data_IF_776220538796
#
_entry.id   IF_776220538796
#
_cell.length_a   1.000
_cell.length_b   1.000
_cell.length_c   1.000
_cell.angle_alpha   90.00
_cell.angle_beta   90.00
_cell.angle_gamma   90.00
#
_symmetry.space_group_name_H-M   'P 1'
#
loop_
_entity.id
_entity.type
_entity.pdbx_description
1 polymer ?
#
# COMPACT_ATOMS: atom_id res chain seq x y z
N UNK A 1 19.66 -1.49 13.18
CA UNK A 1 19.21 -1.64 11.84
C UNK A 1 19.55 -0.48 11.19
N UNK A 2 19.86 -0.48 9.68
CA UNK A 2 19.31 0.49 8.65
C UNK A 2 18.22 0.59 8.61
N UNK A 3 17.81 1.87 8.70
CA UNK A 3 16.10 1.99 8.23
C UNK A 3 15.48 1.58 6.86
N UNK A 4 14.14 0.77 6.64
CA UNK A 4 14.08 0.92 5.31
C UNK A 4 13.80 1.69 4.59
N UNK A 5 14.20 1.96 3.09
CA UNK A 5 13.60 2.89 2.67
C UNK A 5 12.64 2.79 1.65
N UNK A 6 11.68 3.94 2.01
CA UNK A 6 10.38 3.69 1.07
C UNK A 6 9.71 4.75 0.11
N UNK A 7 9.48 4.22 -1.05
CA UNK A 7 8.64 5.33 -1.67
C UNK A 7 7.60 5.20 -1.81
N UNK A 8 6.41 6.30 -1.76
CA UNK A 8 5.26 6.40 -1.74
C UNK A 8 5.18 6.92 -3.31
N UNK A 9 3.82 5.85 -4.04
CA UNK A 9 3.66 6.35 -5.47
C UNK A 9 1.84 6.43 -5.83
N UNK A 10 1.98 7.95 -5.74
CA UNK A 10 0.20 8.50 -5.93
C UNK A 10 0.54 9.03 -4.14
N UNK A 11 0.47 10.34 -4.35
CA UNK A 11 0.19 11.48 -2.96
C UNK A 11 -0.73 11.88 -2.99
N UNK A 12 -2.14 10.99 -3.05
CA UNK A 12 -3.39 11.37 -2.82
C UNK A 12 -3.96 11.33 -1.44
N UNK A 13 -5.14 11.48 -1.36
CA UNK A 13 -5.74 11.46 -0.26
C UNK A 13 -5.24 10.56 1.14
N UNK A 14 -5.77 9.30 0.39
CA UNK A 14 -5.43 8.13 0.87
C UNK A 14 -3.69 8.33 1.60
N UNK A 15 -2.84 8.51 0.51
CA UNK A 15 -1.07 8.76 1.50
C UNK A 15 -1.22 9.69 2.28
N UNK A 16 -1.75 11.11 1.62
CA UNK A 16 -1.29 12.18 3.10
C UNK A 16 -2.09 12.08 4.50
N UNK A 17 -3.37 10.96 4.47
CA UNK A 17 -4.16 10.99 6.08
C UNK A 17 -3.71 9.91 6.19
N UNK A 18 -3.15 8.78 5.65
CA UNK A 18 -3.01 7.23 6.23
C UNK A 18 -1.17 7.31 6.55
N UNK A 19 -1.29 6.83 5.29
CA UNK A 19 0.15 6.15 4.70
C UNK A 19 1.75 7.25 5.12
N UNK A 20 1.86 8.64 4.66
CA UNK A 20 2.56 9.16 5.28
C UNK A 20 2.56 9.17 7.30
N UNK A 21 1.54 10.00 7.73
CA UNK A 21 1.47 9.72 9.27
C UNK A 21 1.71 8.68 9.64
N UNK A 22 1.07 7.10 8.80
CA UNK A 22 1.74 5.90 9.88
C UNK A 22 2.48 5.64 9.65
N UNK A 23 3.27 5.88 8.43
CA UNK A 23 5.14 5.62 8.21
C UNK A 23 6.27 6.45 9.06
N UNK A 24 5.78 7.63 9.58
CA UNK A 24 6.03 8.49 10.56
C UNK A 24 6.03 8.10 12.29
N UNK A 25 5.39 7.02 12.33
CA UNK A 25 5.13 6.19 13.62
C UNK A 25 6.17 5.17 13.59
N UNK A 26 6.48 4.60 12.73
CA UNK A 26 7.80 3.42 12.25
C UNK A 26 9.28 3.98 12.38
N UNK A 27 9.67 3.77 13.76
CA UNK A 27 11.11 4.03 13.83
C UNK A 27 12.23 3.29 12.61
N UNK A 28 11.60 1.89 12.20
CA UNK A 28 12.65 1.37 11.54
C UNK A 28 12.18 1.49 9.90
N UNK A 29 11.53 2.92 9.71
CA UNK A 29 11.12 3.08 8.37
C UNK A 29 11.78 4.51 8.02
N UNK A 30 11.95 4.72 6.54
CA UNK A 30 12.04 6.15 5.74
C UNK A 30 11.48 6.06 5.03
N UNK A 31 10.67 7.35 4.42
CA UNK A 31 10.47 7.80 3.58
C UNK A 31 11.04 8.76 2.68
N UNK A 32 11.94 7.91 1.79
CA UNK A 32 12.98 8.94 0.74
C UNK A 32 12.58 9.58 -0.34
N UNK A 33 11.56 9.13 -1.11
CA UNK A 33 10.69 9.60 -1.90
C UNK A 33 9.50 9.84 -2.36
N UNK A 34 8.95 10.47 -3.29
CA UNK A 34 7.63 10.65 -3.37
C UNK A 34 7.18 10.85 -5.16
N UNK A 35 6.24 10.32 -5.44
CA UNK A 35 6.34 10.20 -6.81
C UNK A 35 4.32 10.72 -7.06
N UNK A 36 4.02 11.32 -7.95
CA UNK A 36 2.23 11.68 -8.21
C UNK A 36 2.38 12.07 -9.88
N UNK A 37 1.65 12.01 -10.48
CA UNK A 37 1.84 12.74 -11.76
C UNK A 37 1.04 14.30 -11.61
N UNK A 38 0.56 14.43 -10.66
CA UNK A 38 -0.12 15.72 -10.24
C UNK A 38 0.89 16.57 -9.53
N UNK A 39 1.62 17.61 -9.81
CA UNK A 39 2.50 18.35 -8.94
C UNK A 39 1.65 19.07 -8.05
N UNK A 40 0.48 19.42 -7.48
CA UNK A 40 -0.14 19.79 -6.58
C UNK A 40 -0.05 18.72 -5.25
N UNK A 41 -0.27 17.47 -5.44
CA UNK A 41 -0.24 16.39 -4.68
C UNK A 41 1.10 16.05 -4.60
N UNK A 42 2.48 16.21 -5.13
CA UNK A 42 3.39 15.95 -4.63
C UNK A 42 3.94 17.21 -3.87
N UNK A 43 3.79 18.46 -4.06
CA UNK A 43 4.23 19.53 -3.46
C UNK A 43 3.17 19.31 -2.02
N UNK A 44 2.45 19.01 -1.99
CA UNK A 44 1.69 18.76 -0.80
C UNK A 44 2.26 17.66 0.34
N UNK A 45 2.64 16.83 -0.19
CA UNK A 45 3.19 15.47 0.66
C UNK A 45 4.71 15.98 0.53
N UNK A 46 5.31 16.95 0.01
CA UNK A 46 6.55 16.77 0.18
C UNK A 46 6.72 18.23 1.57
N UNK A 47 5.78 18.93 1.67
CA UNK A 47 5.71 19.92 2.61
C UNK A 47 5.37 19.08 3.98
N UNK A 48 4.31 18.07 3.62
CA UNK A 48 3.85 17.48 4.80
C UNK A 48 5.13 16.91 5.49
N UNK A 49 5.96 16.25 4.51
CA UNK A 49 7.15 15.01 5.48
C UNK A 49 8.62 15.69 5.21
N UNK A 50 8.61 16.91 4.31
CA UNK A 50 10.30 17.36 4.28
C UNK A 50 11.35 16.75 3.17
N UNK A 51 10.67 15.50 2.71
CA UNK A 51 11.05 14.72 1.51
C UNK A 51 11.02 15.43 0.51
N UNK A 52 13.03 15.63 -0.03
CA UNK A 52 13.12 16.19 -0.91
C UNK A 52 13.11 15.73 -2.33
N UNK A 53 13.25 14.58 -2.39
CA UNK A 53 13.62 13.26 -3.55
C UNK A 53 11.88 13.32 -4.06
N UNK A 54 11.69 14.30 -5.84
CA UNK A 54 9.78 14.08 -5.61
C UNK A 54 10.31 13.76 -7.52
N UNK A 55 9.35 13.03 -8.30
CA UNK A 55 9.29 12.82 -9.22
C UNK A 55 7.77 12.70 -10.15
N UNK A 56 7.74 13.33 -11.10
CA UNK A 56 6.61 13.20 -11.86
C UNK A 56 6.10 11.42 -12.83
N UNK A 57 7.29 10.87 -12.86
CA UNK A 57 7.77 9.51 -13.32
C UNK A 57 7.86 8.14 -12.26
N UNK A 58 7.55 7.09 -11.96
CA UNK A 58 7.32 6.41 -11.17
C UNK A 58 8.74 5.69 -11.84
N UNK A 59 9.22 5.09 -12.49
CA UNK A 59 10.38 4.47 -13.44
C UNK A 59 11.26 5.18 -12.46
N UNK A 60 11.70 6.61 -12.53
CA UNK A 60 12.74 6.98 -11.75
C UNK A 60 12.80 7.01 -10.50
N UNK A 61 11.68 6.95 -9.62
CA UNK A 61 11.61 6.04 -8.37
C UNK A 61 11.92 4.70 -8.15
N UNK A 62 11.40 3.82 -9.05
CA UNK A 62 11.72 2.54 -9.05
C UNK A 62 13.32 2.06 -9.18
N UNK A 63 13.73 3.16 -10.25
CA UNK A 63 15.32 2.51 -10.69
C UNK A 63 16.23 3.36 -9.24
N UNK A 64 15.74 3.85 -8.30
CA UNK A 64 16.68 4.42 -7.04
C UNK A 64 17.03 2.87 -6.65
N UNK A 65 18.80 3.09 -6.00
CA UNK A 65 19.23 2.03 -5.01
C UNK A 65 18.88 2.18 -3.75
N UNK A 66 18.69 3.86 -3.34
CA UNK A 66 18.09 4.31 -2.07
C UNK A 66 16.74 3.97 -1.69
N UNK A 67 15.96 3.41 -2.86
CA UNK A 67 14.14 2.80 -2.03
C UNK A 67 14.63 1.08 -2.29
N UNK A 68 14.16 0.54 -1.07
CA UNK A 68 13.79 -0.19 -1.12
C UNK A 68 12.56 -1.18 -0.83
N UNK A 69 11.54 -0.31 -1.21
CA UNK A 69 9.86 -0.84 -1.15
C UNK A 69 9.58 0.59 -1.80
N UNK A 70 8.42 0.16 -2.27
CA UNK A 70 7.58 1.08 -2.80
C UNK A 70 5.75 0.85 -2.38
N UNK A 71 5.45 2.16 -1.74
CA UNK A 71 3.93 2.24 -1.82
C UNK A 71 2.80 2.67 -2.58
N UNK A 72 2.42 1.73 -3.29
CA UNK A 72 1.71 1.62 -4.56
C UNK A 72 0.14 2.31 -3.74
N UNK A 73 -0.48 3.95 -4.16
CA UNK A 73 -1.28 4.42 -3.56
C UNK A 73 -2.12 5.33 -4.67
N UNK A 74 -1.91 4.91 -6.11
CA UNK A 74 -2.64 5.47 -7.38
C UNK A 74 -3.81 5.04 -7.40
N UNK A 75 -4.61 5.44 -8.86
CA UNK A 75 -6.02 4.79 -9.27
C UNK A 75 -6.02 3.43 -9.34
N UNK A 76 -6.62 2.77 -9.37
CA UNK A 76 -6.40 1.26 -9.44
C UNK A 76 -5.94 0.80 -10.31
N UNK A 77 -6.32 1.20 -12.04
CA UNK A 77 -6.23 0.62 -13.49
C UNK A 77 -4.40 0.40 -13.38
N UNK A 78 -3.47 1.80 -12.34
CA UNK A 78 -2.22 1.78 -12.37
C UNK A 78 -1.66 1.08 -11.31
N UNK A 79 -2.20 0.14 -10.74
CA UNK A 79 -1.49 -0.97 -10.02
C UNK A 79 -0.24 -1.61 -10.10
N UNK A 80 -1.14 -2.50 -11.77
CA UNK A 80 -0.63 -3.88 -12.14
C UNK A 80 0.50 -3.02 -12.73
N UNK A 81 1.02 -2.07 -13.45
CA UNK A 81 1.56 -1.31 -14.32
C UNK A 81 2.99 -0.82 -13.35
N UNK A 82 2.51 -0.15 -12.62
CA UNK A 82 3.27 0.33 -11.32
C UNK A 82 4.51 -0.87 -10.62
N UNK A 83 3.23 -2.13 -10.12
CA UNK A 83 3.70 -3.12 -9.75
C UNK A 83 4.76 -3.59 -10.31
N UNK A 84 4.77 -3.87 -11.64
CA UNK A 84 5.50 -5.00 -12.30
C UNK A 84 6.74 -4.47 -13.01
N UNK A 85 6.46 -2.84 -12.81
CA UNK A 85 7.88 -2.06 -12.87
C UNK A 85 8.88 -1.89 -11.58
N UNK A 86 8.03 -2.00 -10.44
CA UNK A 86 8.68 -2.03 -9.33
C UNK A 86 9.57 -3.11 -8.96
N UNK A 87 8.35 -4.72 -9.40
CA UNK A 87 9.18 -6.07 -8.75
C UNK A 87 10.11 -6.18 -9.55
N UNK A 88 10.18 -5.74 -11.00
CA UNK A 88 11.16 -5.91 -12.04
C UNK A 88 12.73 -5.04 -11.50
N UNK A 89 12.56 -3.98 -10.89
CA UNK A 89 13.44 -3.11 -10.23
C UNK A 89 14.05 -3.99 -8.87
N UNK A 90 13.31 -5.50 -8.39
CA UNK A 90 13.87 -6.50 -7.50
C UNK A 90 13.07 -5.35 -5.44
N UNK A 91 12.18 -4.21 -6.09
CA UNK A 91 11.75 -3.67 -5.02
C UNK A 91 10.36 -4.16 -4.44
N UNK A 92 10.75 -4.63 -3.02
CA UNK A 92 9.27 -4.38 -2.26
C UNK A 92 7.85 -3.75 -2.27
N UNK A 93 7.23 -4.51 -2.33
CA UNK A 93 5.46 -3.98 -2.93
C UNK A 93 4.45 -4.04 -2.03
N UNK A 94 3.86 -2.60 -1.59
CA UNK A 94 2.48 -2.87 -0.82
C UNK A 94 2.06 -1.65 -2.01
N UNK A 95 0.53 -2.74 -2.32
CA UNK A 95 -0.27 -2.21 -3.03
C UNK A 95 -1.45 -1.59 -2.52
N UNK A 96 -2.04 -0.61 -2.55
CA UNK A 96 -3.79 -0.13 -2.15
C UNK A 96 -4.69 -1.45 -2.93
N UNK A 97 -5.46 -0.98 -2.20
CA UNK A 97 -6.97 -2.54 -2.70
C UNK A 97 -7.71 -1.42 -3.21
N UNK A 98 -8.40 -1.95 -4.39
CA UNK A 98 -8.19 -3.31 -4.99
C UNK A 98 -6.71 -3.43 -5.53
N UNK A 99 -6.12 -4.58 -5.73
CA UNK A 99 -5.14 -5.09 -6.13
C UNK A 99 -4.93 -4.71 -7.27
N UNK A 100 -6.00 -4.92 -8.03
CA UNK A 100 -6.07 -5.00 -9.53
C UNK A 100 -7.57 -4.87 -9.58
N UNK A 101 -7.83 -4.53 -11.12
CA UNK A 101 -9.27 -4.37 -11.46
C UNK A 101 -10.28 -5.98 -11.91
N UNK A 102 -8.96 -6.83 -11.95
CA UNK A 102 -9.66 -8.21 -12.80
C UNK A 102 -8.52 -9.33 -11.79
N UNK A 103 -8.93 -10.67 -11.86
CA UNK A 103 -7.96 -11.57 -11.37
C UNK A 103 -6.76 -11.78 -12.32
N UNK A 104 -6.60 -11.99 -13.32
CA UNK A 104 -5.56 -12.23 -14.47
C UNK A 104 -4.18 -11.02 -14.19
N UNK A 105 -5.28 -10.16 -13.77
CA UNK A 105 -3.53 -9.07 -12.93
C UNK A 105 -3.20 -9.49 -12.11
N UNK A 106 -4.33 -9.54 -11.26
CA UNK A 106 -3.51 -9.46 -9.89
C UNK A 106 -3.03 -10.77 -9.73
N UNK A 107 -3.11 -11.64 -10.11
CA UNK A 107 -2.53 -13.28 -10.25
C UNK A 107 -1.16 -13.14 -10.69
N UNK A 108 -1.07 -12.28 -11.78
CA UNK A 108 0.07 -12.07 -12.82
C UNK A 108 0.70 -11.41 -11.44
N UNK A 109 0.75 -10.23 -10.95
CA UNK A 109 1.60 -9.58 -10.26
C UNK A 109 2.35 -10.22 -8.71
N UNK A 110 0.54 -11.55 -8.56
CA UNK A 110 1.38 -11.92 -6.97
C UNK A 110 2.46 -13.25 -7.46
N UNK A 111 2.31 -13.20 -8.93
CA UNK A 111 3.53 -14.58 -9.76
C UNK A 111 4.58 -13.72 -10.01
N UNK A 112 4.47 -12.75 -10.50
CA UNK A 112 5.92 -11.68 -10.96
C UNK A 112 6.75 -11.80 -9.33
N UNK A 113 6.27 -11.19 -8.36
CA UNK A 113 6.92 -10.82 -6.55
C UNK A 113 7.30 -12.16 -6.16
N UNK A 114 6.65 -13.31 -6.34
CA UNK A 114 7.02 -15.01 -5.65
C UNK A 114 8.46 -14.74 -6.65
N UNK A 115 8.42 -14.84 -8.15
CA UNK A 115 9.32 -14.80 -8.88
C UNK A 115 10.69 -14.38 -8.89
N UNK A 116 10.30 -12.85 -8.46
CA UNK A 116 11.56 -12.08 -8.09
C UNK A 116 11.95 -12.06 -6.57
N UNK A 117 11.34 -12.98 -5.95
CA UNK A 117 12.00 -12.85 -4.30
C UNK A 117 11.78 -11.96 -3.92
N UNK A 118 10.87 -10.59 -4.08
CA UNK A 118 10.60 -9.60 -3.38
C UNK A 118 9.48 -9.94 -2.32
N UNK A 119 9.03 -9.17 -1.52
CA UNK A 119 7.77 -9.00 -0.34
C UNK A 119 6.84 -8.28 -1.29
N UNK A 120 5.77 -9.01 -1.14
CA UNK A 120 4.64 -8.42 -1.40
C UNK A 120 3.50 -8.16 -0.60
N UNK A 121 2.79 -7.35 -0.72
CA UNK A 121 1.24 -7.27 -0.01
C UNK A 121 0.22 -6.27 -0.19
N UNK A 122 -1.18 -6.16 -0.49
CA UNK A 122 -2.00 -5.57 -0.50
C UNK A 122 -2.68 -4.92 0.61
N UNK A 123 -2.91 -3.70 0.79
CA UNK A 123 -3.26 -2.90 1.87
C UNK A 123 -4.55 -3.16 2.46
N UNK A 124 -4.62 -4.56 3.13
CA UNK A 124 -6.11 -4.79 3.69
C UNK A 124 -5.74 -4.64 5.05
N UNK A 125 -6.65 -3.06 5.51
CA UNK A 125 -6.64 -2.44 6.87
C UNK A 125 -6.83 -3.53 7.75
N UNK A 126 -8.56 -3.74 7.56
CA UNK A 126 -8.69 -4.70 8.42
C UNK A 126 -8.16 -5.97 8.85
N UNK A 127 -6.77 -6.62 8.26
CA UNK A 127 -6.03 -7.62 8.60
C UNK A 127 -5.35 -6.75 9.82
N UNK A 128 -5.03 -5.68 10.06
CA UNK A 128 -4.42 -5.50 11.46
C UNK A 128 -4.76 -4.41 12.31
N UNK A 129 -6.65 -3.95 12.12
CA UNK A 129 -7.20 -3.73 13.41
C UNK A 129 -7.05 -4.31 14.76
N UNK A 130 -7.08 -3.79 15.79
CA UNK A 130 -6.82 -4.79 16.79
C UNK A 130 -7.89 -5.78 17.03
N UNK A 131 -9.12 -5.01 17.25
CA UNK A 131 -10.30 -6.09 17.42
C UNK A 131 -10.67 -7.11 16.30
N UNK A 132 -9.77 -6.95 15.05
CA UNK A 132 -9.86 -8.21 14.37
C UNK A 132 -8.91 -9.28 14.43
N UNK A 133 -7.68 -8.66 15.06
CA UNK A 133 -6.82 -9.85 15.22
C UNK A 133 -6.74 -10.65 16.56
N UNK A 134 -7.92 -9.75 17.86
CA UNK A 134 -7.90 -10.42 18.88
C UNK A 134 -8.87 -11.43 18.06
N UNK A 135 -9.98 -11.51 17.50
CA UNK A 135 -10.84 -12.73 17.19
C UNK A 135 -10.28 -13.47 16.62
N UNK A 136 -9.37 -13.49 15.44
CA UNK A 136 -8.90 -14.33 14.62
C UNK A 136 -7.87 -15.17 15.81
N UNK A 137 -7.25 -14.68 16.82
CA UNK A 137 -6.60 -15.11 18.25
C UNK A 137 -7.20 -15.94 18.92
N UNK A 138 -8.40 -15.80 19.23
CA UNK A 138 -9.69 -16.56 19.69
C UNK A 138 -9.83 -17.66 19.58
N UNK A 139 -10.10 -17.41 17.65
CA UNK A 139 -10.64 -18.89 17.14
C UNK A 139 -9.36 -19.24 16.83
N UNK A 140 -8.01 -19.10 16.77
CA UNK A 140 -6.81 -19.88 16.84
C UNK A 140 -6.69 -20.74 17.87
N UNK A 141 -7.07 -20.24 18.70
CA UNK A 141 -6.80 -20.87 20.28
C UNK A 141 -8.14 -21.53 20.69
N UNK A 142 -9.10 -21.57 19.88
CA UNK A 142 -9.96 -22.55 20.27
C UNK A 142 -11.05 -22.15 21.31
N UNK A 143 -10.97 -20.72 21.92
CA UNK A 143 -11.89 -20.61 22.84
C UNK A 143 -13.30 -19.81 22.42
N UNK A 144 -13.26 -20.15 21.56
CA UNK A 144 -14.92 -20.27 20.51
C UNK A 144 -15.32 -21.79 20.16
N UNK A 145 -14.67 -22.57 20.31
CA UNK A 145 -14.83 -23.69 19.83
C UNK A 145 -14.76 -23.83 18.48
N UNK A 146 -15.14 -24.63 17.27
CA UNK A 146 -15.59 -25.03 16.05
C UNK A 146 -16.46 -24.14 15.67
N UNK A 147 -15.89 -22.93 14.59
CA UNK A 147 -17.24 -22.10 13.91
C UNK A 147 -17.40 -22.71 12.79
N UNK A 148 -18.68 -22.81 12.85
CA UNK A 148 -19.69 -23.06 11.73
C UNK A 148 -20.19 -22.18 10.80
N UNK A 149 -20.57 -21.19 11.74
CA UNK A 149 -21.41 -20.07 10.77
C UNK A 149 -20.53 -18.29 11.31
N UNK A 150 -20.42 -18.02 10.02
CA UNK A 150 -19.79 -15.99 10.21
C UNK A 150 -20.84 -15.65 9.52
N UNK A 151 -21.30 -14.54 10.42
CA UNK A 151 -22.18 -13.41 9.65
C UNK A 151 -21.93 -11.73 10.21
N UNK A 152 -20.83 -11.03 9.45
CA UNK A 152 -20.43 -9.92 9.53
C UNK A 152 -21.62 -8.70 8.95
N UNK A 153 -21.55 -7.36 9.33
CA UNK A 153 -22.40 -6.49 8.97
C UNK A 153 -21.80 -5.24 8.81
N UNK A 154 -20.88 -4.37 7.52
CA UNK A 154 -20.69 -3.22 7.76
C UNK A 154 -21.42 -2.19 7.25
N UNK A 155 -22.14 -0.90 8.29
CA UNK A 155 -22.65 -0.30 7.69
C UNK A 155 -21.81 1.12 7.38
N UNK A 156 -21.97 1.76 6.51
CA UNK A 156 -21.25 2.90 6.24
C UNK A 156 -22.19 3.60 5.41
N UNK A 157 -22.07 5.00 5.61
CA UNK A 157 -22.78 6.37 5.06
C UNK A 157 -22.09 6.79 3.91
N UNK A 158 -21.00 6.88 3.87
CA UNK A 158 -20.34 7.38 2.68
C UNK A 158 -20.66 7.16 1.57
N UNK A 159 -21.42 5.97 1.11
CA UNK A 159 -21.62 5.62 -0.44
C UNK A 159 -22.32 6.17 -0.31
N UNK A 160 -23.31 6.92 -0.23
CA UNK A 160 -24.25 8.02 -0.52
C UNK A 160 -23.58 9.58 -1.30
N UNK A 161 -22.24 9.28 -1.23
CA UNK A 161 -21.02 10.52 -2.24
C UNK A 161 -20.99 10.14 -3.55
N UNK A 162 -21.61 10.95 -4.41
CA UNK A 162 -21.54 10.58 -6.01
C UNK A 162 -19.97 10.90 -5.77
N UNK A 163 -18.94 10.37 -4.87
CA UNK A 163 -17.84 10.38 -5.71
C UNK A 163 -16.92 9.00 -5.74
N UNK A 164 -17.32 7.98 -5.99
CA UNK A 164 -17.24 6.39 -5.87
C UNK A 164 -17.56 6.44 -7.75
N UNK A 165 -16.66 6.35 -8.19
CA UNK A 165 -16.51 6.02 -9.76
C UNK A 165 -15.08 5.87 -9.86
#
# INVERSE_FOLDING_TARGET
MKPLCVAIIGCGGISLQNHLPGLALCPDVRVTALCDNNPANLETARTQTGVTVTSTDYNEIVKRDDVHAVIIATPNITHPLIAHAAIAAGKHVMSEKPLALNYADAKAMAVAADQAGVRHMTAFTYRFVPSMRYLKHLIQRGDLGTPYHYRSCRLQDWGDRKSVV
#
